data_IF_181508237514
#
_entry.id   IF_181508237514
#
_cell.length_a   1.000
_cell.length_b   1.000
_cell.length_c   1.000
_cell.angle_alpha   90.00
_cell.angle_beta   90.00
_cell.angle_gamma   90.00
#
_symmetry.space_group_name_H-M   'P 1'
#
loop_
_entity.id
_entity.type
_entity.pdbx_description
1 polymer ?
#
# COMPACT_ATOMS: atom_id res chain seq x y z
N UNK A 1 16.50 -26.51 13.19
CA UNK A 1 17.32 -25.81 13.72
C UNK A 1 16.92 -24.36 13.73
N UNK A 2 17.40 -23.07 14.74
CA UNK A 2 16.52 -21.98 14.47
C UNK A 2 17.63 -21.60 13.15
N UNK A 3 18.37 -21.68 12.36
CA UNK A 3 19.10 -21.38 11.02
C UNK A 3 17.89 -21.81 10.27
N UNK A 4 17.68 -23.04 9.90
CA UNK A 4 16.54 -23.73 8.71
C UNK A 4 15.29 -22.70 9.24
N UNK A 5 14.54 -22.07 10.55
CA UNK A 5 13.67 -21.47 10.33
C UNK A 5 13.88 -20.01 10.01
N UNK A 6 15.14 -19.65 10.04
CA UNK A 6 15.48 -18.04 9.84
C UNK A 6 15.95 -18.13 8.34
N UNK A 7 16.01 -18.79 7.64
CA UNK A 7 16.39 -19.20 6.36
C UNK A 7 15.28 -19.20 5.75
N UNK A 8 14.35 -19.97 6.06
CA UNK A 8 12.59 -20.13 5.45
C UNK A 8 11.82 -18.21 5.72
N UNK A 9 12.15 -17.97 6.82
CA UNK A 9 11.67 -16.46 7.23
C UNK A 9 11.88 -15.25 5.60
N UNK A 10 13.21 -15.98 5.49
CA UNK A 10 14.06 -15.02 4.25
C UNK A 10 13.81 -15.44 2.91
N UNK A 11 14.06 -16.60 2.94
CA UNK A 11 14.08 -16.89 1.71
C UNK A 11 12.83 -17.42 0.47
N UNK A 12 11.71 -17.66 1.81
CA UNK A 12 10.40 -17.47 0.68
C UNK A 12 9.66 -16.47 0.63
N UNK A 13 9.89 -14.97 1.15
CA UNK A 13 9.99 -14.08 1.11
C UNK A 13 10.39 -13.64 -0.40
N UNK A 14 11.91 -13.91 -0.23
CA UNK A 14 12.51 -13.34 -1.58
C UNK A 14 12.26 -13.77 -2.83
N UNK A 15 12.08 -15.35 -2.96
CA UNK A 15 11.89 -15.82 -3.82
C UNK A 15 10.47 -15.65 -4.61
N UNK A 16 9.50 -15.04 -3.73
CA UNK A 16 8.20 -14.81 -4.31
C UNK A 16 8.29 -13.14 -4.64
N UNK A 17 8.82 -12.49 -4.17
CA UNK A 17 9.47 -11.03 -4.37
C UNK A 17 9.64 -10.81 -5.85
N UNK A 18 10.77 -12.12 -6.19
CA UNK A 18 11.17 -11.92 -7.51
C UNK A 18 10.54 -12.42 -8.59
N UNK A 19 9.39 -12.56 -8.53
CA UNK A 19 8.23 -13.16 -8.86
C UNK A 19 8.37 -14.51 -9.52
N UNK A 20 8.77 -15.26 -8.80
CA UNK A 20 9.15 -16.88 -8.35
C UNK A 20 7.82 -17.48 -8.81
N UNK A 21 7.48 -17.88 -10.02
CA UNK A 21 5.94 -18.56 -10.53
C UNK A 21 5.23 -19.73 -9.06
N UNK A 22 6.91 -21.12 -8.65
CA UNK A 22 6.60 -21.91 -8.16
C UNK A 22 5.72 -21.12 -6.89
N UNK A 23 6.75 -20.34 -6.26
CA UNK A 23 6.21 -19.53 -4.91
C UNK A 23 5.50 -19.05 -4.86
N UNK A 24 4.53 -18.24 -6.40
CA UNK A 24 3.58 -17.15 -6.10
C UNK A 24 2.18 -18.47 -5.89
N UNK A 25 2.36 -19.60 -6.67
CA UNK A 25 1.37 -20.21 -6.83
C UNK A 25 1.18 -21.18 -5.38
N UNK A 26 2.07 -21.58 -4.74
CA UNK A 26 2.32 -22.23 -3.59
C UNK A 26 1.79 -21.37 -2.45
N UNK A 27 2.63 -19.74 -2.41
CA UNK A 27 1.30 -19.05 -1.32
C UNK A 27 -0.07 -18.86 -1.89
N UNK A 28 -0.35 -19.02 -2.85
CA UNK A 28 -2.00 -18.73 -3.23
C UNK A 28 -2.62 -19.99 -3.04
N UNK A 29 -1.94 -21.27 -3.09
CA UNK A 29 -2.46 -22.12 -2.75
C UNK A 29 -2.98 -22.60 -1.38
N UNK A 30 -1.79 -21.89 -0.38
CA UNK A 30 -2.02 -21.77 1.30
C UNK A 30 -3.23 -20.68 1.38
N UNK A 31 -2.97 -19.54 0.72
CA UNK A 31 -3.85 -18.57 1.41
C UNK A 31 -5.49 -18.70 1.04
N UNK A 32 -5.70 -19.82 -0.54
CA UNK A 32 -6.96 -20.49 -0.36
C UNK A 32 -7.34 -21.22 0.57
N UNK A 33 -6.35 -22.11 0.95
CA UNK A 33 -6.41 -23.09 1.94
C UNK A 33 -6.87 -22.30 3.65
N UNK A 34 -6.15 -21.51 4.27
CA UNK A 34 -6.80 -20.65 5.49
C UNK A 34 -7.91 -20.38 5.11
N UNK A 35 -7.99 -19.64 3.79
CA UNK A 35 -9.05 -18.01 3.79
C UNK A 35 -10.70 -19.60 3.54
N UNK A 36 -10.59 -20.58 3.40
CA UNK A 36 -11.90 -21.50 3.42
C UNK A 36 -11.78 -21.87 4.41
N UNK A 37 -10.91 -22.33 5.22
CA UNK A 37 -10.98 -22.42 7.17
C UNK A 37 -9.94 -21.96 8.02
N UNK A 38 -9.89 -20.53 8.26
CA UNK A 38 -9.14 -20.02 9.45
C UNK A 38 -9.25 -20.51 10.19
N UNK A 39 -9.87 -21.29 10.98
CA UNK A 39 -10.22 -21.66 12.75
C UNK A 39 -9.30 -22.91 12.50
N UNK A 40 -9.67 -23.86 11.45
CA UNK A 40 -9.08 -24.86 11.00
C UNK A 40 -7.16 -25.29 10.57
N UNK A 41 -7.31 -24.12 9.42
CA UNK A 41 -5.42 -24.42 8.74
C UNK A 41 -4.82 -23.33 9.72
N UNK A 42 -3.84 -23.73 9.71
CA UNK A 42 -2.74 -22.48 10.60
C UNK A 42 -1.66 -22.74 9.30
N UNK A 43 -1.50 -21.68 8.83
CA UNK A 43 -0.14 -21.08 8.62
C UNK A 43 1.26 -21.34 9.34
N UNK A 44 1.91 -21.87 8.62
CA UNK A 44 3.09 -21.74 9.23
C UNK A 44 3.68 -20.23 9.70
N UNK A 45 4.32 -20.17 10.96
CA UNK A 45 4.61 -19.17 11.87
C UNK A 45 5.81 -18.38 11.19
N UNK A 46 6.55 -19.30 10.22
CA UNK A 46 7.74 -18.38 9.44
C UNK A 46 7.39 -18.19 8.07
N UNK A 47 6.58 -18.60 7.69
CA UNK A 47 6.00 -18.02 6.42
C UNK A 47 5.03 -17.67 6.22
N UNK A 48 4.11 -17.22 7.23
CA UNK A 48 2.81 -16.62 7.16
C UNK A 48 2.44 -15.20 6.64
N UNK A 49 3.33 -14.61 6.82
CA UNK A 49 3.24 -13.43 6.33
C UNK A 49 3.60 -13.02 4.78
N UNK A 50 4.66 -14.24 4.28
CA UNK A 50 4.93 -14.16 2.80
C UNK A 50 3.26 -14.99 2.42
N UNK A 51 3.10 -15.94 2.86
CA UNK A 51 1.85 -16.31 2.40
C UNK A 51 0.56 -15.79 2.34
N UNK A 52 0.73 -14.82 3.02
CA UNK A 52 -0.63 -13.62 3.30
C UNK A 52 -0.57 -12.94 2.21
N UNK A 53 0.31 -12.03 1.52
CA UNK A 53 0.85 -11.20 1.05
C UNK A 53 0.84 -11.61 -0.45
N UNK A 54 1.98 -12.83 -0.73
CA UNK A 54 2.16 -13.52 -2.09
C UNK A 54 0.96 -14.53 -2.46
N UNK A 55 0.24 -14.94 -1.73
CA UNK A 55 -0.92 -15.65 -1.96
C UNK A 55 -1.77 -14.35 -2.45
N UNK A 56 -2.14 -13.25 -1.87
CA UNK A 56 -2.70 -12.50 -2.67
C UNK A 56 -2.33 -11.34 -3.89
N UNK A 57 -0.73 -12.03 -3.97
CA UNK A 57 -0.19 -11.50 -5.42
C UNK A 57 -0.34 -12.47 -6.66
N UNK A 58 -0.31 -13.18 -6.28
CA UNK A 58 -0.15 -14.64 -7.00
C UNK A 58 -1.60 -15.19 -7.13
N UNK A 59 -2.53 -14.71 -6.85
CA UNK A 59 -4.04 -14.93 -6.50
C UNK A 59 -4.78 -14.38 -7.47
N UNK A 60 -6.04 -14.82 -7.34
CA UNK A 60 -6.97 -14.46 -8.89
C UNK A 60 -8.35 -13.82 -8.35
N UNK A 61 -9.06 -12.97 -8.36
CA UNK A 61 -9.85 -12.13 -8.18
C UNK A 61 -11.05 -12.68 -7.17
N UNK A 62 -11.38 -13.84 -6.98
CA UNK A 62 -11.85 -14.95 -5.53
C UNK A 62 -11.09 -14.62 -4.60
N UNK A 63 -9.88 -15.07 -4.34
CA UNK A 63 -9.04 -14.96 -3.31
C UNK A 63 -8.81 -13.30 -3.19
N UNK A 64 -8.66 -12.88 -3.84
CA UNK A 64 -8.67 -11.08 -3.15
C UNK A 64 -9.95 -10.77 -2.86
N UNK A 65 -11.07 -10.82 -3.81
CA UNK A 65 -12.63 -10.72 -2.91
C UNK A 65 -12.38 -11.07 -1.72
N UNK A 66 -12.37 -12.71 -1.22
CA UNK A 66 -12.28 -12.84 0.05
C UNK A 66 -11.27 -12.32 0.89
N UNK A 67 -10.36 -12.11 0.62
CA UNK A 67 -9.53 -11.04 1.43
C UNK A 67 -9.95 -10.04 1.91
N UNK A 68 -10.80 -9.01 0.80
CA UNK A 68 -12.08 -7.65 0.57
C UNK A 68 -13.09 -8.10 1.93
N UNK A 69 -13.48 -9.17 1.99
CA UNK A 69 -15.25 -9.44 2.46
C UNK A 69 -14.11 -9.76 3.99
N UNK A 70 -13.33 -10.03 4.60
CA UNK A 70 -12.31 -10.04 5.77
C UNK A 70 -11.92 -9.01 6.24
N UNK A 71 -11.27 -8.00 5.52
CA UNK A 71 -10.97 -6.35 5.93
C UNK A 71 -12.82 -6.02 6.10
N UNK A 72 -13.84 -6.18 5.59
CA UNK A 72 -14.97 -4.94 5.30
C UNK A 72 -15.50 -5.78 6.66
N UNK A 73 -15.47 -7.03 7.24
CA UNK A 73 -15.82 -7.55 8.18
C UNK A 73 -15.13 -7.29 9.95
N UNK A 74 -13.58 -6.66 9.39
CA UNK A 74 -13.11 -6.70 10.16
C UNK A 74 -13.22 -5.79 11.43
N UNK A 75 -13.19 -6.30 13.14
CA UNK A 75 -13.81 -5.21 13.74
C UNK A 75 -13.04 -4.67 14.76
N UNK A 76 -11.12 -4.53 14.71
CA UNK A 76 -10.56 -4.20 15.19
C UNK A 76 -9.37 -3.40 14.10
N UNK A 77 -9.13 -2.27 14.47
CA UNK A 77 -7.87 -1.66 14.17
C UNK A 77 -7.11 -2.36 13.49
N UNK A 78 -6.06 -3.18 14.25
CA UNK A 78 -5.43 -4.40 13.64
C UNK A 78 -5.65 -5.20 12.41
N UNK A 79 -7.07 -5.84 12.50
CA UNK A 79 -7.19 -6.49 11.61
C UNK A 79 -7.38 -5.85 10.57
N UNK A 80 -8.45 -4.85 10.59
CA UNK A 80 -7.97 -3.96 9.48
C UNK A 80 -7.40 -3.55 8.54
N UNK A 81 -6.06 -3.18 8.79
CA UNK A 81 -4.86 -3.04 8.85
C UNK A 81 -3.91 -4.46 8.02
N UNK A 82 -4.21 -5.22 8.66
CA UNK A 82 -3.83 -6.55 8.00
C UNK A 82 -3.95 -6.60 7.01
N UNK A 83 -5.51 -6.92 7.07
CA UNK A 83 -6.23 -7.22 5.27
C UNK A 83 -5.65 -6.14 4.43
N UNK A 84 -5.93 -4.80 5.18
CA UNK A 84 -5.45 -3.59 3.89
C UNK A 84 -4.14 -4.34 3.20
N UNK A 85 -3.11 -5.09 4.32
CA UNK A 85 -2.01 -4.72 3.70
C UNK A 85 -1.69 -6.00 2.61
N UNK A 86 -2.32 -7.01 3.36
CA UNK A 86 -2.90 -7.70 2.27
C UNK A 86 -3.25 -7.59 0.79
N UNK A 87 -4.00 -6.87 0.89
CA UNK A 87 -5.10 -6.19 -0.12
C UNK A 87 -3.80 -5.68 -1.13
N UNK A 88 -3.26 -4.56 -0.32
CA UNK A 88 -1.67 -4.02 -1.30
C UNK A 88 -0.86 -4.94 -1.81
N UNK A 89 -0.49 -6.37 -1.51
CA UNK A 89 0.12 -7.04 -2.21
C UNK A 89 -0.57 -7.38 -3.66
N UNK A 90 -1.58 -7.14 -4.36
CA UNK A 90 -2.33 -7.94 -5.34
C UNK A 90 -1.21 -6.65 -6.53
N UNK A 91 -0.75 -7.92 -7.37
CA UNK A 91 -0.09 -7.54 -8.63
C UNK A 91 -1.32 -6.69 -9.79
N UNK A 92 -2.74 -7.03 -9.68
CA UNK A 92 -3.37 -6.13 -10.24
C UNK A 92 -3.98 -4.88 -10.00
N UNK A 93 -3.49 -4.18 -10.73
CA UNK A 93 -3.35 -2.19 -10.48
C UNK A 93 -4.94 -1.99 -10.72
N UNK A 94 -5.74 -2.08 -11.11
CA UNK A 94 -7.14 -2.32 -10.76
C UNK A 94 -7.65 -2.39 -9.42
N UNK A 95 -6.86 -3.77 -9.00
CA UNK A 95 -7.68 -4.11 -7.36
C UNK A 95 -7.46 -3.10 -6.37
N UNK A 96 -6.05 -2.51 -6.42
CA UNK A 96 -5.05 -1.49 -5.83
C UNK A 96 -5.78 -0.22 -5.88
N UNK A 97 -6.24 0.50 -6.85
CA UNK A 97 -6.90 1.49 -6.95
C UNK A 97 -8.60 1.51 -6.75
N UNK A 98 -9.26 0.13 -6.83
CA UNK A 98 -10.29 0.00 -6.51
C UNK A 98 -10.51 0.15 -4.83
N UNK A 99 -9.37 -0.44 -4.05
CA UNK A 99 -8.68 -0.54 -2.50
C UNK A 99 -8.48 0.75 -2.31
N UNK A 100 -7.62 1.39 -3.02
CA UNK A 100 -7.57 3.18 -2.63
C UNK A 100 -8.89 4.16 -2.80
N UNK A 101 -9.62 3.59 -3.40
CA UNK A 101 -10.97 4.40 -3.70
C UNK A 101 -11.75 4.42 -2.53
N UNK A 102 -11.97 2.89 -2.19
CA UNK A 102 -12.90 2.49 -0.95
C UNK A 102 -12.07 3.01 0.53
N UNK A 103 -11.03 3.09 0.56
CA UNK A 103 -10.61 4.07 1.35
C UNK A 103 -10.32 5.21 1.88
N UNK A 104 -10.67 6.03 0.51
CA UNK A 104 -10.62 7.66 0.58
C UNK A 104 -12.36 8.01 0.77
N UNK A 105 -13.17 6.78 0.69
CA UNK A 105 -14.61 7.46 0.54
C UNK A 105 -15.02 6.71 1.90
N UNK A 106 -14.10 6.24 2.76
CA UNK A 106 -14.90 5.84 4.00
C UNK A 106 -13.44 5.32 5.09
N UNK A 107 -12.97 6.72 5.37
CA UNK A 107 -11.83 6.49 6.35
C UNK A 107 -11.89 5.37 7.92
N UNK A 108 -13.20 5.35 8.00
CA UNK A 108 -13.70 4.25 9.34
C UNK A 108 -13.06 2.98 8.80
N UNK A 109 -12.62 2.70 7.86
CA UNK A 109 -12.07 1.28 6.64
C UNK A 109 -10.71 1.38 7.02
N UNK A 110 -9.68 1.96 7.43
CA UNK A 110 -8.72 1.86 8.49
C UNK A 110 -8.61 2.90 9.61
N UNK A 111 -7.63 2.29 10.43
CA UNK A 111 -7.30 3.08 11.62
C UNK A 111 -6.15 4.09 11.39
N UNK A 112 -5.56 3.61 10.15
CA UNK A 112 -4.04 4.62 10.08
C UNK A 112 -4.15 5.33 8.48
N UNK A 113 -4.47 6.07 7.94
CA UNK A 113 -4.61 6.55 6.41
C UNK A 113 -2.82 6.57 5.91
N UNK A 114 -2.35 7.14 6.97
CA UNK A 114 -0.68 7.87 7.13
C UNK A 114 0.35 6.59 6.32
N UNK A 115 -0.10 5.14 7.48
CA UNK A 115 0.63 3.80 7.69
C UNK A 115 0.01 3.22 5.68
N UNK A 116 -1.24 3.33 6.06
CA UNK A 116 -1.55 3.05 4.50
C UNK A 116 -0.94 3.45 3.05
N UNK A 117 -0.83 4.47 3.01
CA UNK A 117 -0.21 5.26 1.96
C UNK A 117 1.26 4.97 2.04
N UNK A 118 1.94 4.84 3.53
CA UNK A 118 3.34 4.12 3.26
C UNK A 118 3.74 3.14 2.72
N UNK A 119 2.67 2.32 3.28
CA UNK A 119 3.13 0.94 2.83
C UNK A 119 2.73 0.76 1.38
N UNK A 120 1.93 1.38 0.63
CA UNK A 120 1.61 1.43 -0.60
C UNK A 120 2.59 2.35 -1.37
N UNK A 121 3.17 3.12 -1.20
CA UNK A 121 4.63 4.05 -0.84
C UNK A 121 5.82 3.09 -1.15
N UNK A 122 5.71 2.52 -0.38
CA UNK A 122 6.81 1.54 0.00
C UNK A 122 7.36 0.57 -0.99
N UNK A 123 5.95 -0.23 -1.91
CA UNK A 123 6.04 -1.09 -2.88
C UNK A 123 6.24 -0.57 -4.13
N UNK A 124 7.53 -1.25 -4.55
CA UNK A 124 8.19 -0.44 -5.83
C UNK A 124 7.00 -1.07 -6.83
N UNK A 125 6.24 -2.26 -7.40
CA UNK A 125 5.22 -2.41 -8.09
C UNK A 125 4.08 -1.45 -8.30
N UNK A 126 3.91 -0.30 -7.10
CA UNK A 126 2.60 0.35 -7.30
C UNK A 126 3.05 1.76 -7.39
N UNK A 127 4.21 2.11 -7.46
CA UNK A 127 4.52 3.39 -7.31
C UNK A 127 4.25 4.40 -8.28
N UNK A 128 4.29 3.95 -9.93
CA UNK A 128 3.54 4.17 -10.49
C UNK A 128 1.90 4.28 -10.68
N UNK A 129 1.91 3.12 -10.18
CA UNK A 129 0.21 3.49 -10.03
C UNK A 129 -0.42 4.63 -8.83
N UNK A 130 0.64 4.92 -7.85
CA UNK A 130 0.64 5.63 -6.78
C UNK A 130 0.67 7.19 -8.00
N UNK A 131 1.09 7.47 -8.44
CA UNK A 131 1.73 8.37 -9.41
C UNK A 131 0.37 9.00 -9.90
N UNK A 132 -0.16 7.43 -10.39
CA UNK A 132 -0.51 8.03 -11.93
C UNK A 132 -2.36 8.18 -10.95
N UNK A 133 -2.33 7.53 -9.79
CA UNK A 133 -3.90 7.59 -8.99
C UNK A 133 -3.35 9.10 -8.39
N UNK A 134 -2.76 9.36 -7.75
CA UNK A 134 -2.46 11.12 -7.32
C UNK A 134 -2.77 12.22 -8.70
N UNK A 135 -1.95 12.08 -9.40
CA UNK A 135 -2.07 12.66 -10.57
C UNK A 135 -4.07 13.13 -11.51
N UNK A 136 -4.35 11.76 -11.03
CA UNK A 136 -6.01 12.05 -11.36
C UNK A 136 -6.99 12.39 -10.31
N UNK A 137 -6.38 12.19 -9.35
CA UNK A 137 -7.22 12.79 -7.85
C UNK A 137 -6.69 13.83 -7.53
N UNK A 138 -6.06 14.45 -7.40
CA UNK A 138 -5.61 15.16 -6.48
C UNK A 138 -6.50 15.79 -6.24
N UNK A 139 -6.74 16.62 -6.42
CA UNK A 139 -8.23 18.04 -6.46
C UNK A 139 -9.35 17.20 -5.23
N UNK A 140 -9.12 16.09 -5.29
CA UNK A 140 -10.02 15.33 -4.09
C UNK A 140 -9.36 15.51 -2.94
N UNK A 141 -8.30 14.76 -3.08
CA UNK A 141 -7.51 14.41 -2.11
C UNK A 141 -6.79 15.59 -1.37
N UNK A 142 -7.21 16.56 -2.17
CA UNK A 142 -6.56 18.17 -1.38
C UNK A 142 -7.55 19.05 -0.83
N UNK A 143 -8.92 18.72 -1.34
CA UNK A 143 -10.12 18.93 -0.87
C UNK A 143 -10.39 17.46 0.60
N UNK A 144 -10.01 16.97 0.74
CA UNK A 144 -10.09 15.62 2.09
C UNK A 144 -8.56 16.24 2.73
N UNK A 145 -7.73 16.10 2.46
CA UNK A 145 -6.59 16.21 3.48
C UNK A 145 -5.39 17.58 3.27
N UNK A 146 -6.03 18.71 2.44
CA UNK A 146 -5.13 19.46 2.01
C UNK A 146 -5.57 20.79 2.54
N UNK A 147 -6.19 20.81 4.37
CA UNK A 147 -6.51 21.49 4.81
C UNK A 147 -6.75 23.08 4.53
N UNK A 148 -7.62 23.81 4.03
CA UNK A 148 -7.88 24.97 3.26
C UNK A 148 -7.78 26.13 4.16
N UNK A 149 -7.68 26.03 5.79
CA UNK A 149 -8.14 26.63 6.64
C UNK A 149 -7.20 27.08 7.65
N UNK A 150 -5.67 26.40 7.69
CA UNK A 150 -4.33 26.34 8.47
C UNK A 150 -3.57 27.19 8.40
N UNK A 151 -3.29 27.09 6.66
CA UNK A 151 -1.78 27.11 5.81
C UNK A 151 -1.67 28.67 5.85
N UNK A 152 -0.62 29.09 6.38
CA UNK A 152 -0.39 30.94 6.52
C UNK A 152 0.68 30.65 5.61
N UNK A 153 1.46 31.68 4.60
CA UNK A 153 2.31 32.37 4.19
C UNK A 153 3.81 31.28 4.81
N UNK A 154 4.09 31.45 5.68
CA UNK A 154 4.03 30.90 6.58
C UNK A 154 4.68 29.67 7.78
N UNK A 155 3.25 29.03 6.83
CA UNK A 155 3.32 27.66 7.47
C UNK A 155 4.31 26.79 6.82
N UNK A 156 5.16 25.99 8.00
CA UNK A 156 5.96 25.01 7.60
C UNK A 156 5.57 23.11 7.93
N UNK A 157 4.69 23.45 8.72
CA UNK A 157 3.83 22.31 8.85
C UNK A 157 3.22 21.71 7.43
N UNK A 158 3.84 20.70 6.81
CA UNK A 158 2.80 20.38 6.17
C UNK A 158 1.70 19.72 6.32
N UNK A 159 0.55 19.78 4.76
CA UNK A 159 -0.66 19.00 5.40
C UNK A 159 -0.66 17.69 5.17
N UNK A 160 -1.54 16.67 5.74
CA UNK A 160 -1.64 15.08 5.44
C UNK A 160 -1.32 15.04 3.81
N UNK A 161 -2.15 15.81 2.89
CA UNK A 161 -1.20 15.71 1.68
C UNK A 161 -0.16 15.54 1.20
N UNK A 162 0.30 16.58 1.81
CA UNK A 162 1.67 16.64 1.35
C UNK A 162 2.68 16.11 2.08
N UNK A 163 2.53 15.67 2.98
CA UNK A 163 3.06 14.58 4.15
C UNK A 163 2.69 13.32 3.45
N UNK A 164 2.14 13.01 2.90
CA UNK A 164 1.76 11.51 2.23
C UNK A 164 2.97 11.93 0.61
N UNK A 165 2.46 13.33 0.03
CA UNK A 165 3.54 13.24 -1.20
C UNK A 165 4.80 13.44 -0.76
N UNK A 166 5.31 14.15 0.16
CA UNK A 166 7.29 13.61 0.54
C UNK A 166 7.48 12.31 1.28
N UNK A 167 6.71 11.96 1.76
CA UNK A 167 6.97 9.98 2.38
C UNK A 167 6.93 9.16 0.46
N UNK A 168 6.14 9.56 -0.30
CA UNK A 168 6.04 8.38 -1.20
C UNK A 168 7.04 8.95 -2.79
N UNK A 169 7.60 10.76 -2.27
CA UNK A 169 8.28 10.68 -3.19
C UNK A 169 10.14 10.44 -2.53
N UNK A 170 10.38 10.06 -1.58
CA UNK A 170 11.49 9.47 -0.84
C UNK A 170 11.41 8.28 -0.97
N UNK A 171 10.72 7.09 -1.47
CA UNK A 171 10.41 5.89 -1.84
C UNK A 171 10.93 5.86 -3.12
N UNK A 172 10.67 6.71 -3.91
CA UNK A 172 10.91 6.82 -5.49
C UNK A 172 12.71 6.20 -5.82
N UNK A 173 13.31 5.55 -6.42
CA UNK A 173 14.47 4.44 -6.59
C UNK A 173 14.58 5.50 -8.24
N UNK A 174 13.79 5.14 -9.28
CA UNK A 174 14.33 6.05 -10.39
C UNK A 174 14.84 7.25 -10.68
N UNK A 175 15.29 7.40 -11.36
CA UNK A 175 15.74 8.71 -11.52
C UNK A 175 14.77 9.64 -12.44
N UNK A 176 14.11 8.32 -13.49
CA UNK A 176 13.01 8.77 -14.66
C UNK A 176 11.72 9.02 -13.71
N UNK A 177 11.59 8.20 -13.04
CA UNK A 177 10.15 8.16 -12.30
C UNK A 177 10.25 9.60 -11.23
N UNK A 178 11.38 10.22 -10.44
CA UNK A 178 11.79 10.96 -9.80
C UNK A 178 11.48 12.41 -10.33
N UNK A 179 11.91 12.56 -11.40
CA UNK A 179 12.18 13.44 -12.32
C UNK A 179 10.45 13.49 -12.85
N UNK A 180 9.54 12.73 -13.28
CA UNK A 180 8.45 12.78 -13.66
C UNK A 180 7.44 13.27 -12.19
N UNK A 181 7.56 12.42 -11.35
CA UNK A 181 6.89 13.02 -10.09
C UNK A 181 7.28 14.57 -9.41
N UNK A 182 8.46 14.47 -9.38
CA UNK A 182 8.99 16.29 -8.91
C UNK A 182 8.36 17.19 -10.16
N UNK A 183 8.75 17.36 -11.81
CA UNK A 183 7.94 18.14 -12.29
C UNK A 183 6.43 18.17 -12.19
N UNK A 184 5.69 17.16 -11.94
CA UNK A 184 4.41 17.37 -11.87
C UNK A 184 4.08 17.94 -10.32
N UNK A 185 4.63 17.85 -9.07
CA UNK A 185 4.75 18.30 -7.87
C UNK A 185 4.92 19.48 -8.23
N UNK A 186 5.83 20.24 -8.51
CA UNK A 186 6.25 21.80 -8.98
C UNK A 186 5.33 22.56 -9.67
N UNK A 187 4.73 21.82 -10.39
CA UNK A 187 3.88 22.66 -11.54
C UNK A 187 2.57 22.50 -10.59
N UNK A 188 1.87 21.69 -9.60
CA UNK A 188 0.74 21.53 -8.99
C UNK A 188 0.62 22.26 -7.87
N UNK A 189 1.74 22.21 -7.02
CA UNK A 189 2.24 22.07 -5.54
C UNK A 189 2.85 23.90 -5.56
N UNK A 190 3.81 23.89 -6.68
CA UNK A 190 4.51 24.67 -6.27
C UNK A 190 4.10 26.19 -5.93
N UNK A 191 3.30 26.81 -5.96
CA UNK A 191 2.97 28.01 -5.69
C UNK A 191 2.46 28.18 -3.95
N UNK A 192 2.44 26.99 -3.12
CA UNK A 192 1.71 26.81 -1.69
C UNK A 192 2.58 26.42 -0.83
N UNK A 193 2.52 27.48 0.22
CA UNK A 193 3.73 27.60 1.52
C UNK A 193 3.80 26.14 2.27
N UNK A 194 2.97 25.36 2.37
CA UNK A 194 3.06 24.04 2.93
C UNK A 194 3.85 22.56 2.06
N UNK A 195 4.02 23.37 0.47
CA UNK A 195 4.56 22.19 -0.07
C UNK A 195 5.96 22.48 -0.38
N UNK A 196 6.52 23.58 0.62
CA UNK A 196 7.70 24.16 0.17
C UNK A 196 8.55 22.92 0.42
N UNK A 197 8.34 21.52 1.11
CA UNK A 197 9.32 20.80 1.64
C UNK A 197 9.17 19.91 0.43
N UNK A 198 8.32 19.66 -0.54
CA UNK A 198 8.31 18.89 -1.58
C UNK A 198 9.51 18.93 -2.56
N UNK A 199 10.01 20.41 -2.80
CA UNK A 199 10.86 20.56 -3.87
C UNK A 199 12.28 20.44 -2.94
N UNK A 200 12.26 20.19 -1.48
CA UNK A 200 13.53 20.07 -1.02
C UNK A 200 13.95 18.16 -0.80
N UNK A 201 12.59 17.10 -0.55
CA UNK A 201 13.28 15.75 -1.23
C UNK A 201 12.78 15.63 -2.53
#
# INVERSE_FOLDING_TARGET
>A
THDVRHARYYVAPYACQSGNADCLQQAASLLTKWLDAPDKVRLNPDTAAAVRCYGVRGGDATTFKKVKDLWASATTKELKSSYANMLLCSSERSRVEELIGDVLKDESKLSDIDSFFSTLASRIDHHQLLLDYIKKNYKSLDEQFGDVGTITPDSLVPTELVSILIKWVNTIRSDVEYKEAKAWLTSTFGSRPDARLLNQA
#
